data_IF_593745809023
#
_entry.id   IF_593745809023
#
_cell.length_a   1.000
_cell.length_b   1.000
_cell.length_c   1.000
_cell.angle_alpha   90.00
_cell.angle_beta   90.00
_cell.angle_gamma   90.00
#
_symmetry.space_group_name_H-M   'P 1'
#
loop_
_entity.id
_entity.type
_entity.pdbx_description
1 polymer ?
#
# COMPACT_ATOMS: atom_id res chain seq x y z
N UNK A 1 -17.18 16.67 -3.68
CA UNK A 1 -17.42 15.37 -2.53
C UNK A 1 -17.24 14.01 -3.52
N UNK A 2 -16.49 13.51 -3.68
CA UNK A 2 -16.40 11.57 -4.02
C UNK A 2 -16.88 10.88 -3.07
N UNK A 3 -18.14 10.06 -3.65
CA UNK A 3 -19.49 9.59 -3.17
C UNK A 3 -18.05 7.95 -2.17
N UNK A 4 -19.05 7.32 -1.64
CA UNK A 4 -18.10 5.84 -0.42
C UNK A 4 -17.98 5.18 -1.62
N UNK A 5 -17.09 4.49 -1.35
CA UNK A 5 -16.97 2.87 -1.82
C UNK A 5 -17.86 2.31 -1.80
N UNK A 6 -18.08 1.47 -2.84
CA UNK A 6 -19.07 0.62 -3.14
C UNK A 6 -18.44 -0.66 -3.29
N UNK A 7 -19.37 -1.59 -2.09
CA UNK A 7 -18.23 -2.79 -1.86
C UNK A 7 -19.33 -3.84 -2.97
N UNK A 8 -19.30 -4.87 -3.20
CA UNK A 8 -19.92 -6.22 -3.81
C UNK A 8 -19.18 -7.19 -3.87
N UNK A 9 -19.91 -8.25 -3.50
CA UNK A 9 -19.77 -9.76 -3.75
C UNK A 9 -20.19 -10.40 -4.99
N UNK A 10 -18.95 -11.12 -5.82
CA UNK A 10 -19.91 -12.17 -6.86
C UNK A 10 -20.14 -13.17 -6.22
N UNK A 11 -21.17 -14.44 -7.08
CA UNK A 11 -21.50 -15.90 -6.85
C UNK A 11 -20.09 -16.33 -6.26
N UNK A 12 -19.11 -16.46 -6.66
CA UNK A 12 -17.90 -17.01 -6.27
C UNK A 12 -17.15 -16.50 -5.11
N UNK A 13 -17.46 -15.55 -4.04
CA UNK A 13 -16.72 -14.97 -3.15
C UNK A 13 -15.97 -14.24 -3.45
N UNK A 14 -15.76 -13.16 -4.56
CA UNK A 14 -14.66 -12.55 -5.18
C UNK A 14 -15.08 -11.14 -4.04
N UNK A 15 -14.78 -10.12 -4.13
CA UNK A 15 -15.37 -8.84 -3.90
C UNK A 15 -14.70 -7.49 -4.95
N UNK A 16 -15.78 -6.79 -5.36
CA UNK A 16 -15.73 -5.76 -6.33
C UNK A 16 -15.82 -4.93 -5.30
N UNK A 17 -14.94 -3.37 -5.17
CA UNK A 17 -15.05 -2.56 -5.14
C UNK A 17 -15.34 -1.72 -6.20
N UNK A 18 -16.57 -0.33 -5.91
CA UNK A 18 -16.40 0.89 -6.75
C UNK A 18 -15.78 2.01 -6.24
N UNK A 19 -14.44 2.57 -6.69
CA UNK A 19 -14.05 3.17 -6.51
C UNK A 19 -13.96 4.87 -6.97
N UNK A 20 -14.31 5.72 -6.14
CA UNK A 20 -14.99 7.37 -7.09
C UNK A 20 -13.95 8.05 -7.42
N UNK A 21 -12.18 8.03 -7.27
CA UNK A 21 -11.26 8.09 -7.40
C UNK A 21 -10.45 7.63 -9.02
N UNK A 22 -10.15 7.98 -9.40
CA UNK A 22 -8.51 6.85 -9.78
C UNK A 22 -7.75 7.48 -8.86
N UNK A 23 -6.54 6.43 -8.68
CA UNK A 23 -5.56 5.71 -7.62
C UNK A 23 -5.03 6.83 -7.02
N UNK A 24 -4.58 7.61 -8.06
CA UNK A 24 -3.41 9.28 -8.33
C UNK A 24 -4.12 9.60 -7.18
N UNK A 25 -5.02 9.69 -6.87
CA UNK A 25 -6.35 10.70 -6.05
C UNK A 25 -6.11 10.16 -5.05
N UNK A 26 -6.44 8.93 -4.52
CA UNK A 26 -6.36 7.94 -3.07
C UNK A 26 -5.24 9.67 -1.95
N UNK A 27 -6.03 9.72 -1.16
CA UNK A 27 -5.44 10.52 0.13
C UNK A 27 -4.33 9.83 0.72
N UNK A 28 -3.27 10.70 0.71
CA UNK A 28 -2.27 10.39 1.70
C UNK A 28 -2.79 9.85 3.17
N UNK A 29 -1.98 8.81 3.32
CA UNK A 29 -1.88 8.40 5.14
C UNK A 29 -0.87 8.72 6.02
N UNK A 30 -1.19 8.75 7.12
CA UNK A 30 -0.34 9.32 8.29
C UNK A 30 0.42 7.82 8.13
N UNK A 31 1.81 8.64 8.03
CA UNK A 31 3.32 7.42 8.38
C UNK A 31 2.90 5.85 9.76
N UNK A 32 2.63 6.58 10.45
CA UNK A 32 1.77 5.65 11.85
C UNK A 32 1.21 4.19 11.64
N UNK A 33 -0.20 4.80 11.11
CA UNK A 33 -0.83 3.90 10.25
C UNK A 33 -0.15 3.09 8.93
N UNK A 34 0.68 3.46 8.27
CA UNK A 34 1.18 2.68 7.53
C UNK A 34 2.44 1.57 8.00
N UNK A 35 2.72 2.15 9.02
CA UNK A 35 3.52 1.05 9.97
C UNK A 35 2.75 0.04 10.52
N UNK A 36 1.57 0.15 11.09
CA UNK A 36 0.68 -0.57 11.84
C UNK A 36 -0.17 -1.33 11.23
N UNK A 37 -0.33 -1.04 9.60
CA UNK A 37 -0.76 -2.06 8.18
C UNK A 37 0.17 -2.96 7.94
N UNK A 38 1.54 -2.13 8.14
CA UNK A 38 2.79 -3.36 7.69
C UNK A 38 2.92 -4.43 8.85
N UNK A 39 2.72 -4.20 10.35
CA UNK A 39 2.40 -5.01 11.23
C UNK A 39 1.03 -6.04 11.46
N UNK A 40 0.12 -5.67 11.09
CA UNK A 40 -1.02 -5.83 10.54
C UNK A 40 -0.94 -7.40 9.73
N UNK A 41 -0.34 -6.96 8.82
CA UNK A 41 -0.31 -7.98 7.65
C UNK A 41 0.91 -8.99 7.68
N UNK A 42 1.94 -8.75 8.09
CA UNK A 42 2.82 -9.17 8.74
C UNK A 42 1.83 -10.50 9.48
N UNK A 43 1.52 -10.69 10.58
CA UNK A 43 0.78 -11.22 11.31
C UNK A 43 -0.14 -12.10 10.46
N UNK A 44 -1.08 -11.73 9.52
CA UNK A 44 -2.10 -12.06 9.00
C UNK A 44 -1.57 -13.08 8.12
N UNK A 45 -0.08 -12.47 7.47
CA UNK A 45 0.43 -13.70 6.65
C UNK A 45 1.20 -14.86 7.33
N UNK A 46 1.55 -14.39 8.76
CA UNK A 46 2.13 -15.46 9.57
C UNK A 46 1.09 -16.62 9.69
N UNK A 47 -0.10 -16.17 10.15
CA UNK A 47 -1.45 -17.00 10.16
C UNK A 47 -2.32 -17.72 8.43
N UNK A 48 -1.55 -17.52 7.36
CA UNK A 48 -2.44 -17.63 6.39
C UNK A 48 -3.53 -17.18 5.85
N UNK A 49 -4.42 -16.18 6.55
CA UNK A 49 -5.45 -15.67 6.22
C UNK A 49 -5.44 -14.92 4.89
N UNK A 50 -5.26 -15.69 3.98
CA UNK A 50 -5.01 -15.21 2.39
C UNK A 50 -6.20 -14.58 1.68
N UNK A 51 -7.22 -14.63 2.35
CA UNK A 51 -8.93 -13.68 1.76
C UNK A 51 -9.35 -14.29 0.77
N UNK A 52 -10.21 -13.39 0.57
CA UNK A 52 -11.03 -13.84 -1.05
C UNK A 52 -10.12 -13.17 -2.04
N UNK A 53 -10.39 -12.92 -3.69
CA UNK A 53 -9.92 -12.26 -4.71
C UNK A 53 -11.00 -11.42 -4.76
N UNK A 54 -9.99 -10.12 -4.91
CA UNK A 54 -10.41 -8.45 -4.88
C UNK A 54 -10.40 -8.15 -6.48
N UNK A 55 -11.24 -7.17 -6.62
CA UNK A 55 -11.11 -6.29 -7.92
C UNK A 55 -11.64 -4.67 -7.63
N UNK A 56 -11.06 -3.84 -7.94
CA UNK A 56 -10.86 -2.43 -7.53
C UNK A 56 -11.06 -1.98 -8.88
N UNK A 57 -12.55 -1.25 -9.22
CA UNK A 57 -12.92 -0.46 -10.42
C UNK A 57 -12.04 1.36 -10.04
N UNK A 58 -11.34 1.74 -10.57
CA UNK A 58 -11.30 2.82 -10.24
C UNK A 58 -12.11 3.71 -11.15
N UNK A 59 -12.96 5.12 -10.47
CA UNK A 59 -13.56 6.30 -11.85
C UNK A 59 -12.29 6.88 -12.58
N UNK A 60 -12.35 7.20 -14.10
CA UNK A 60 -11.71 8.28 -14.09
C UNK A 60 -12.42 9.30 -14.75
N UNK A 61 -11.83 10.79 -15.07
CA UNK A 61 -12.68 11.37 -15.74
C UNK A 61 -12.61 10.86 -17.38
N UNK A 62 -13.49 11.11 -17.97
CA UNK A 62 -13.83 10.36 -19.53
C UNK A 62 -14.37 9.30 -19.13
N UNK A 63 -15.23 8.56 -18.26
CA UNK A 63 -16.02 7.65 -18.16
C UNK A 63 -15.19 6.10 -18.21
N UNK A 64 -14.05 5.97 -18.84
CA UNK A 64 -13.33 4.77 -18.64
C UNK A 64 -12.98 3.97 -17.30
N UNK A 65 -12.68 3.06 -16.86
CA UNK A 65 -12.38 3.04 -15.30
C UNK A 65 -10.64 2.19 -15.77
N UNK A 66 -10.31 2.02 -14.55
CA UNK A 66 -9.41 1.80 -14.54
C UNK A 66 -9.61 0.22 -12.89
N UNK A 67 -9.17 -0.79 -13.54
CA UNK A 67 -9.13 -2.13 -12.95
C UNK A 67 -8.23 -2.38 -12.49
N UNK A 68 -7.79 -2.91 -11.13
CA UNK A 68 -6.62 -3.79 -10.95
C UNK A 68 -6.93 -4.61 -9.76
N UNK A 69 -6.35 -5.56 -10.15
CA UNK A 69 -7.15 -7.39 -9.23
C UNK A 69 -5.54 -7.61 -8.43
N UNK A 70 -6.37 -7.68 -6.59
CA UNK A 70 -5.64 -8.03 -6.41
C UNK A 70 -5.68 -9.67 -6.06
N UNK A 71 -5.32 -10.30 -6.92
CA UNK A 71 -5.04 -11.54 -7.06
C UNK A 71 -3.99 -12.97 -6.59
N UNK A 72 -2.56 -12.08 -6.32
CA UNK A 72 -1.82 -12.84 -5.72
C UNK A 72 -1.91 -13.57 -4.43
N UNK A 73 -1.91 -14.72 -3.56
CA UNK A 73 -1.83 -14.65 -2.49
C UNK A 73 -1.23 -13.96 -1.23
N UNK A 74 -0.11 -13.69 -1.87
CA UNK A 74 0.64 -12.71 -0.38
C UNK A 74 -0.26 -11.41 -0.48
N UNK A 75 -0.32 -10.56 -1.29
CA UNK A 75 -0.65 -8.81 -1.60
C UNK A 75 -2.77 -9.58 -0.96
N UNK A 76 -3.30 -10.83 -1.43
CA UNK A 76 -4.63 -11.32 -0.98
C UNK A 76 -5.02 -10.70 0.65
N UNK A 77 -4.02 -11.47 0.79
CA UNK A 77 -3.89 -11.93 2.28
C UNK A 77 -3.36 -10.48 3.26
N UNK A 78 -2.62 -9.58 2.83
CA UNK A 78 -2.08 -8.38 3.26
C UNK A 78 -3.37 -7.49 3.27
N UNK A 79 -4.59 -7.57 2.34
CA UNK A 79 -5.71 -6.76 1.79
C UNK A 79 -6.43 -7.22 2.94
N UNK A 80 -6.89 -8.46 3.05
CA UNK A 80 -7.69 -9.34 4.38
C UNK A 80 -7.42 -8.80 5.47
N UNK A 81 -6.58 -8.60 5.75
CA UNK A 81 -5.35 -8.06 7.45
C UNK A 81 -6.12 -6.55 7.46
N UNK A 82 -5.94 -5.74 6.37
CA UNK A 82 -6.50 -4.40 6.61
C UNK A 82 -8.28 -4.29 6.55
N UNK A 83 -8.77 -5.22 5.69
CA UNK A 83 -9.94 -5.39 5.38
C UNK A 83 -10.72 -5.22 6.65
N UNK A 84 -9.93 -6.38 7.93
CA UNK A 84 -10.48 -6.94 8.54
C UNK A 84 -9.97 -6.29 9.80
N UNK A 85 -9.16 -5.08 10.12
CA UNK A 85 -8.66 -4.21 10.89
C UNK A 85 -9.29 -2.74 10.75
N UNK A 86 -9.30 -2.46 9.39
CA UNK A 86 -9.39 -1.02 9.39
C UNK A 86 -10.26 -0.98 8.34
N UNK A 87 -10.77 -1.71 7.52
CA UNK A 87 -11.52 -1.87 6.72
C UNK A 87 -11.25 -0.93 5.15
N UNK A 88 -11.53 -2.00 3.61
CA UNK A 88 -11.08 -0.91 2.80
C UNK A 88 -12.75 -0.48 1.80
N UNK A 89 -13.54 -0.55 2.28
CA UNK A 89 -14.46 -0.06 2.13
C UNK A 89 -14.79 1.80 2.47
N UNK A 90 -13.67 2.42 2.49
CA UNK A 90 -12.99 4.07 2.75
C UNK A 90 -11.98 3.74 2.23
N UNK A 91 -11.87 5.50 1.37
CA UNK A 91 -10.54 6.00 0.79
C UNK A 91 -9.28 6.17 1.88
N UNK A 92 -9.61 5.99 2.81
CA UNK A 92 -8.42 5.80 4.04
C UNK A 92 -8.02 4.46 3.80
N UNK A 93 -9.16 3.33 4.34
CA UNK A 93 -8.24 2.15 4.13
C UNK A 93 -8.06 2.21 3.24
N UNK A 94 -8.43 1.96 1.61
CA UNK A 94 -8.37 2.05 0.54
C UNK A 94 -6.39 2.29 0.43
N UNK A 95 -6.19 3.64 0.70
CA UNK A 95 -5.18 4.12 0.26
C UNK A 95 -4.52 3.75 0.92
N UNK A 96 -4.55 3.07 2.66
CA UNK A 96 -3.42 2.71 3.29
C UNK A 96 -2.87 1.58 2.67
N UNK A 97 -4.18 0.34 2.08
CA UNK A 97 -3.93 -0.74 1.68
C UNK A 97 -3.18 -0.74 0.88
N UNK A 98 -3.36 -0.19 -0.47
CA UNK A 98 -2.68 0.53 -1.71
C UNK A 98 -1.26 1.18 -1.74
N UNK A 99 -0.67 1.64 -0.64
CA UNK A 99 0.55 2.07 -0.13
C UNK A 99 0.84 0.97 0.19
N UNK A 100 0.76 0.35 1.37
CA UNK A 100 1.59 -1.00 1.91
C UNK A 100 2.48 -2.07 0.79
N UNK A 101 1.07 -2.30 -0.29
CA UNK A 101 1.42 -3.00 -1.12
C UNK A 101 2.43 -2.46 -2.42
N UNK A 102 2.12 -1.22 -2.49
CA UNK A 102 3.06 -0.40 -3.29
C UNK A 102 4.40 -0.52 -2.75
N UNK A 103 4.75 -0.42 -1.42
CA UNK A 103 5.77 0.08 -0.90
C UNK A 103 6.36 -0.99 -1.11
N UNK A 104 5.88 -2.71 -0.83
CA UNK A 104 6.69 -3.70 -0.56
C UNK A 104 7.01 -4.37 -2.04
N UNK A 105 6.24 -3.44 -3.26
CA UNK A 105 6.61 -3.37 -4.51
C UNK A 105 7.85 -3.07 -4.87
N UNK A 106 7.84 -1.62 -4.47
CA UNK A 106 8.94 -1.06 -4.70
C UNK A 106 10.19 -1.25 -3.89
N UNK A 107 9.89 -1.71 -2.91
CA UNK A 107 11.34 -2.52 -1.89
C UNK A 107 11.99 -3.71 -2.79
N UNK A 108 11.30 -4.72 -3.37
CA UNK A 108 11.75 -5.18 -4.47
C UNK A 108 11.89 -5.40 -5.80
N UNK A 109 11.62 -4.32 -6.00
CA UNK A 109 11.58 -3.66 -7.48
C UNK A 109 12.88 -2.34 -7.41
N UNK A 110 13.26 -1.84 -6.68
CA UNK A 110 13.86 -1.05 -6.76
C UNK A 110 15.65 -0.92 -6.04
N UNK A 111 16.55 -1.29 -6.66
CA UNK A 111 17.81 -1.83 -5.45
C UNK A 111 18.40 -0.68 -4.55
N UNK A 112 18.11 0.55 -4.98
CA UNK A 112 18.67 1.83 -4.29
C UNK A 112 17.72 2.25 -3.00
N UNK A 113 17.08 1.35 -2.86
CA UNK A 113 16.07 1.27 -1.67
C UNK A 113 16.92 0.26 -0.48
N UNK A 114 17.68 -0.23 -0.72
CA UNK A 114 18.20 -1.38 0.09
C UNK A 114 18.97 -0.31 1.51
N UNK A 115 19.64 0.21 1.31
CA UNK A 115 19.49 0.98 2.91
C UNK A 115 18.76 1.33 3.71
N UNK A 116 17.36 1.51 3.21
CA UNK A 116 16.08 2.24 3.62
C UNK A 116 15.42 0.62 4.14
N UNK A 117 16.26 -0.52 4.25
CA UNK A 117 15.07 -1.55 5.34
C UNK A 117 16.42 -2.78 5.43
N UNK A 118 15.82 -3.04 6.81
CA UNK A 118 17.47 -4.35 6.69
C UNK A 118 16.34 -5.66 7.59
N UNK A 119 16.96 -6.41 6.93
CA UNK A 119 16.00 -8.01 7.13
C UNK A 119 16.62 -8.58 7.98
N UNK A 120 15.82 -8.73 9.62
CA UNK A 120 16.52 -9.15 11.05
C UNK A 120 15.70 -10.25 11.06
N UNK A 121 16.18 -11.53 12.02
CA UNK A 121 15.15 -12.29 12.32
C UNK A 121 13.68 -12.22 12.87
N UNK A 122 13.58 -11.00 13.53
CA UNK A 122 11.95 -10.78 14.11
C UNK A 122 11.22 -9.67 12.62
N UNK A 123 11.96 -9.88 11.72
CA UNK A 123 11.05 -9.18 10.42
C UNK A 123 12.10 -8.21 9.40
N UNK A 124 11.31 -7.10 9.08
CA UNK A 124 11.83 -6.03 8.03
C UNK A 124 11.70 -5.10 9.05
N UNK A 125 12.77 -4.07 9.35
CA UNK A 125 12.85 -2.47 9.86
C UNK A 125 12.85 -1.51 8.90
N UNK A 126 12.02 -1.02 8.92
CA UNK A 126 11.76 -0.13 7.56
C UNK A 126 12.35 1.57 8.32
N UNK A 127 13.46 2.11 7.24
CA UNK A 127 13.36 3.74 7.73
C UNK A 127 12.43 4.26 7.35
N UNK A 128 12.42 5.55 9.01
CA UNK A 128 11.14 6.50 9.04
C UNK A 128 11.19 7.49 7.56
N UNK A 129 12.16 7.65 7.21
CA UNK A 129 11.71 8.53 5.77
C UNK A 129 11.34 7.68 4.43
N UNK A 130 11.18 6.42 4.54
CA UNK A 130 10.74 5.59 3.57
C UNK A 130 8.83 5.21 4.16
N UNK A 131 8.90 5.35 4.83
CA UNK A 131 7.71 5.19 5.55
C UNK A 131 6.84 6.56 4.87
N UNK A 132 7.73 7.94 5.70
CA UNK A 132 7.15 9.14 5.14
C UNK A 132 7.04 9.30 3.82
N UNK A 133 7.83 9.11 3.19
CA UNK A 133 7.55 8.69 0.96
C UNK A 133 6.52 8.21 0.45
N UNK A 134 5.98 6.55 1.42
CA UNK A 134 5.25 5.89 1.04
C UNK A 134 3.61 6.38 1.65
N UNK A 135 3.80 7.20 2.84
CA UNK A 135 2.94 8.00 3.16
C UNK A 135 1.76 8.70 2.67
N UNK A 136 3.02 9.78 1.77
CA UNK A 136 2.82 11.15 1.01
C UNK A 136 2.73 11.17 -0.34
N UNK A 137 3.78 10.20 -0.71
CA UNK A 137 3.78 10.28 -2.90
C UNK A 137 2.28 10.19 -3.18
N UNK A 138 2.01 10.26 -4.18
CA UNK A 138 0.60 9.91 -4.90
C UNK A 138 1.46 8.42 -5.19
N UNK A 139 0.10 7.77 -5.73
CA UNK A 139 0.13 6.66 -6.46
C UNK A 139 0.28 6.78 -7.96
N UNK A 140 1.13 5.91 -8.46
CA UNK A 140 0.54 5.50 -10.37
C UNK A 140 -0.70 5.19 -10.91
N UNK A 141 -1.13 4.96 -12.14
CA UNK A 141 -2.01 4.24 -12.64
C UNK A 141 -2.97 2.93 -12.58
N UNK A 142 -1.18 2.29 -11.92
CA UNK A 142 -1.09 1.09 -12.05
C UNK A 142 -1.33 0.67 -10.22
N UNK A 143 -1.63 1.65 -9.04
CA UNK A 143 -1.27 1.65 -7.94
C UNK A 143 0.12 1.35 -7.36
N UNK A 144 1.11 2.10 -8.20
CA UNK A 144 2.64 1.70 -7.69
C UNK A 144 3.16 2.93 -7.14
N UNK A 145 4.17 2.91 -7.13
CA UNK A 145 4.96 4.62 -6.52
C UNK A 145 6.52 4.62 -7.74
N UNK A 146 6.43 5.85 -8.37
CA UNK A 146 7.17 6.49 -9.13
C UNK A 146 8.19 6.35 -8.79
N UNK A 147 9.75 5.22 -9.12
CA UNK A 147 10.73 5.34 -8.93
C UNK A 147 11.59 6.34 -8.85
N UNK A 148 11.18 7.29 -9.80
CA UNK A 148 12.20 8.56 -9.80
C UNK A 148 11.69 9.41 -9.03
N UNK A 149 10.55 9.82 -8.31
CA UNK A 149 9.80 10.64 -7.55
C UNK A 149 10.18 9.90 -6.13
N UNK A 150 10.00 8.74 -5.92
CA UNK A 150 10.93 8.28 -4.27
C UNK A 150 12.16 8.38 -3.94
N UNK A 151 13.15 8.22 -4.70
CA UNK A 151 14.76 8.56 -4.83
C UNK A 151 14.53 9.73 -4.72
N UNK A 152 13.95 10.91 -5.55
CA UNK A 152 14.27 12.41 -5.48
C UNK A 152 13.52 12.58 -3.90
N UNK A 153 12.61 12.30 -3.68
CA UNK A 153 12.45 12.74 -2.11
C UNK A 153 13.18 12.20 -1.04
N UNK A 154 13.00 10.93 -1.24
CA UNK A 154 14.82 10.47 0.01
C UNK A 154 16.00 10.94 -0.15
N UNK A 155 16.52 11.06 -1.43
CA UNK A 155 17.61 12.31 -1.64
C UNK A 155 17.66 13.58 -0.91
N UNK A 156 16.34 13.87 -0.83
CA UNK A 156 16.17 15.38 -0.77
C UNK A 156 16.13 15.15 1.41
N UNK A 157 15.96 14.25 1.75
CA UNK A 157 15.57 14.05 3.29
C UNK A 157 16.82 13.61 3.71
N UNK A 158 17.38 13.01 3.15
CA UNK A 158 18.68 11.94 4.30
C UNK A 158 19.66 12.79 3.04
N UNK A 159 20.58 13.59 4.57
CA UNK A 159 22.03 13.67 4.23
C UNK A 159 22.95 12.74 3.62
N UNK A 160 23.86 12.72 2.58
CA UNK A 160 24.94 11.61 2.47
C UNK A 160 25.36 11.33 3.64
N UNK A 161 25.02 10.02 4.19
CA UNK A 161 24.93 9.57 5.75
C UNK A 161 24.61 9.31 6.60
N UNK A 162 23.33 9.97 6.54
CA UNK A 162 21.89 9.61 7.15
C UNK A 162 22.24 8.37 8.43
N UNK A 163 22.35 8.00 9.05
CA UNK A 163 22.84 7.42 9.58
C UNK A 163 21.63 5.91 10.34
N UNK A 164 22.17 4.82 9.95
CA UNK A 164 21.20 3.67 10.82
C UNK A 164 21.16 3.32 12.55
N UNK A 165 19.63 4.91 12.53
CA UNK A 165 19.15 4.58 13.61
C UNK A 165 18.32 3.41 14.20
N UNK A 166 19.08 2.79 14.49
CA UNK A 166 17.81 1.20 15.14
C UNK A 166 17.20 1.92 15.95
N UNK A 167 15.91 1.31 15.25
CA UNK A 167 14.79 1.75 16.33
C UNK A 167 14.65 0.38 17.78
N UNK A 168 15.32 0.29 18.84
CA UNK A 168 15.32 -0.66 19.35
C UNK A 168 13.96 -0.75 20.51
#
# INVERSE_FOLDING_TARGET
MSGPIRVARTPSGALTYAVPVPPEHLPAVPPEDLLAAWSLARRAAALHLWGPPRLLRFARPGGEATEIAIADADAGCWAEAIDNGIGLGTLAGLALCLRLLALVEVLARVPALAPLFDVTPDGIDLHPALLDAAARLPLDAGARFDEAAIRRLLSSRLPPGADRRRIA
#
